data_IF_921358059147
#
_entry.id   IF_921358059147
#
_cell.length_a   1.000
_cell.length_b   1.000
_cell.length_c   1.000
_cell.angle_alpha   90.00
_cell.angle_beta   90.00
_cell.angle_gamma   90.00
#
_symmetry.space_group_name_H-M   'P 1'
#
loop_
_entity.id
_entity.type
_entity.pdbx_description
1 polymer ?
#
# COMPACT_ATOMS: atom_id res chain seq x y z
N UNK A 1 11.59 -9.76 -4.97
CA UNK A 1 12.05 -10.74 -6.25
C UNK A 1 11.92 -9.88 -6.96
N UNK A 2 11.30 -9.38 -7.67
CA UNK A 2 10.28 -8.06 -8.84
C UNK A 2 11.28 -7.33 -9.33
N UNK A 3 12.51 -6.16 -7.88
CA UNK A 3 13.37 -5.38 -8.40
C UNK A 3 14.33 -5.53 -9.14
N UNK A 4 14.53 -7.33 -8.80
CA UNK A 4 16.24 -7.63 -9.51
C UNK A 4 15.25 -7.93 -11.18
N UNK A 5 14.47 -8.35 -11.67
CA UNK A 5 14.16 -8.87 -13.17
C UNK A 5 13.70 -7.17 -13.99
N UNK A 6 13.89 -6.17 -13.79
CA UNK A 6 13.52 -5.38 -14.41
C UNK A 6 12.57 -4.57 -14.22
N UNK A 7 11.44 -5.14 -14.19
CA UNK A 7 10.42 -4.86 -13.83
C UNK A 7 9.88 -3.63 -12.87
N UNK A 8 9.08 -3.02 -13.65
CA UNK A 8 8.65 -1.71 -13.05
C UNK A 8 7.80 -1.69 -12.41
N UNK A 9 8.27 -1.15 -10.71
CA UNK A 9 7.67 -1.89 -9.28
C UNK A 9 7.07 -0.44 -8.98
N UNK A 10 5.63 -0.32 -8.71
CA UNK A 10 5.04 0.98 -7.91
C UNK A 10 5.61 1.26 -7.01
N UNK A 11 6.03 2.47 -6.77
CA UNK A 11 6.96 2.83 -5.39
C UNK A 11 5.94 2.60 -4.30
N UNK A 12 6.57 2.09 -3.29
CA UNK A 12 5.82 2.27 -1.97
C UNK A 12 7.02 1.84 -0.94
N UNK A 13 6.49 1.63 0.38
CA UNK A 13 7.18 1.17 1.68
C UNK A 13 7.99 0.06 1.26
N UNK A 14 9.26 0.36 1.61
CA UNK A 14 10.46 -1.44 1.64
C UNK A 14 9.70 -2.57 2.69
N UNK A 15 8.78 -2.13 2.97
CA UNK A 15 8.64 -3.17 4.09
C UNK A 15 7.34 -2.26 5.57
N UNK A 16 6.56 -3.21 6.10
CA UNK A 16 5.61 -2.70 6.52
C UNK A 16 5.44 -1.37 7.24
N UNK A 17 4.75 -0.78 7.34
CA UNK A 17 5.04 0.74 8.54
C UNK A 17 3.90 0.30 9.56
N UNK A 18 4.66 0.98 10.78
CA UNK A 18 4.00 0.76 12.60
C UNK A 18 4.26 1.77 12.68
N UNK A 19 4.66 2.92 12.21
CA UNK A 19 4.65 4.15 12.63
C UNK A 19 3.89 5.29 11.54
N UNK A 20 3.63 6.50 12.28
CA UNK A 20 3.17 7.96 11.54
C UNK A 20 4.19 8.25 11.01
N UNK A 21 5.33 8.18 11.98
CA UNK A 21 6.50 8.96 10.89
C UNK A 21 7.32 8.32 9.75
N UNK A 22 7.17 7.11 10.09
CA UNK A 22 7.95 6.43 8.89
C UNK A 22 6.47 6.44 7.53
N UNK A 23 5.31 6.53 7.80
CA UNK A 23 4.60 6.44 6.97
C UNK A 23 4.96 8.50 6.32
N UNK A 24 4.77 9.07 7.29
CA UNK A 24 5.12 10.67 6.46
C UNK A 24 6.45 10.67 5.82
N UNK A 25 7.87 10.08 6.36
CA UNK A 25 8.44 10.10 5.66
C UNK A 25 8.33 8.96 3.46
N UNK A 26 7.54 8.11 3.80
CA UNK A 26 7.26 7.46 3.04
C UNK A 26 6.36 7.90 1.47
N UNK A 27 5.64 8.53 2.07
CA UNK A 27 4.64 9.64 1.61
C UNK A 27 5.33 10.98 0.92
N UNK A 28 6.60 11.30 1.69
CA UNK A 28 7.56 12.27 1.32
C UNK A 28 8.02 11.82 -0.20
N UNK A 29 8.70 10.86 0.00
CA UNK A 29 9.24 10.56 -1.20
C UNK A 29 8.23 9.48 -2.71
N UNK A 30 6.85 9.80 -1.92
CA UNK A 30 6.19 8.82 -3.28
C UNK A 30 5.74 9.62 -3.64
N UNK A 31 4.92 10.96 -3.22
CA UNK A 31 4.10 11.86 -3.04
C UNK A 31 2.12 11.37 -3.30
N UNK A 32 1.36 11.98 -3.44
CA UNK A 32 -0.09 11.75 -3.73
C UNK A 32 -0.82 11.51 -4.47
N UNK A 33 -1.52 11.19 -5.01
CA UNK A 33 -2.67 9.76 -3.62
C UNK A 33 -1.34 8.98 -3.86
N UNK A 34 -1.87 7.88 -2.38
CA UNK A 34 -1.29 6.87 -1.88
C UNK A 34 -2.29 5.78 -1.37
N UNK A 35 -2.21 4.73 -1.79
CA UNK A 35 -2.97 3.85 -0.73
C UNK A 35 -2.74 3.07 0.19
N UNK A 36 -2.81 3.28 0.81
CA UNK A 36 -2.46 1.96 2.71
C UNK A 36 -3.35 0.58 1.92
N UNK A 37 -2.99 -0.58 2.47
CA UNK A 37 -3.22 -1.97 2.16
C UNK A 37 -2.73 -2.56 3.49
N UNK A 38 -3.12 -3.33 4.34
CA UNK A 38 -2.98 -4.25 5.19
C UNK A 38 -1.92 -5.38 5.39
N UNK A 39 -0.90 -5.07 5.60
CA UNK A 39 -0.07 -6.24 5.48
C UNK A 39 -0.02 -7.76 5.58
N UNK A 40 -0.80 -8.58 6.43
CA UNK A 40 -1.39 -9.48 6.35
C UNK A 40 -2.77 -10.11 5.62
N UNK A 41 -2.86 -8.69 4.93
CA UNK A 41 -4.44 -8.36 4.29
C UNK A 41 -4.53 -9.48 2.81
N UNK A 42 -5.41 -10.11 2.40
CA UNK A 42 -5.52 -11.11 1.65
C UNK A 42 -7.44 -10.51 1.22
N UNK A 43 -7.99 -10.24 -0.16
CA UNK A 43 -9.29 -10.07 -0.29
C UNK A 43 -9.65 -8.49 -0.33
N UNK A 44 -8.79 -7.81 -0.18
CA UNK A 44 -9.94 -6.41 -0.32
C UNK A 44 -10.28 -5.47 1.11
N UNK A 45 -9.89 -6.07 2.11
CA UNK A 45 -10.07 -5.81 2.93
C UNK A 45 -9.16 -4.85 3.80
N UNK A 46 -8.72 -3.60 4.64
CA UNK A 46 -7.96 -3.11 4.94
C UNK A 46 -7.38 -2.12 4.25
N UNK A 47 -8.07 -1.44 3.25
CA UNK A 47 -7.24 -0.95 1.88
C UNK A 47 -7.73 0.70 2.30
N UNK A 48 -6.99 1.50 2.31
CA UNK A 48 -7.67 3.15 2.15
C UNK A 48 -6.71 4.12 1.82
N UNK A 49 -7.68 4.77 1.07
CA UNK A 49 -6.54 5.79 0.11
C UNK A 49 -6.33 7.09 0.71
N UNK A 50 -5.20 7.81 0.61
CA UNK A 50 -5.26 9.31 1.32
C UNK A 50 -4.75 9.80 -0.16
N UNK A 51 -5.52 10.69 0.10
CA UNK A 51 -5.49 11.96 -1.41
C UNK A 51 -4.11 13.30 -0.86
N UNK A 52 -4.07 13.42 0.41
CA UNK A 52 -3.27 14.63 1.33
C UNK A 52 -2.90 13.93 2.34
N UNK A 53 -1.74 15.10 2.71
CA UNK A 53 -0.89 14.49 3.94
C UNK A 53 -1.62 14.69 4.97
N UNK A 54 -2.59 15.68 5.11
CA UNK A 54 -4.03 15.63 6.13
C UNK A 54 -4.74 14.52 6.41
N UNK A 55 -4.94 13.93 5.00
CA UNK A 55 -5.73 12.42 5.11
C UNK A 55 -4.87 11.08 5.63
N UNK A 56 -3.50 11.48 5.49
CA UNK A 56 -2.73 10.20 5.70
C UNK A 56 -2.45 9.21 7.11
N UNK A 57 -2.58 10.11 7.89
CA UNK A 57 -2.61 9.98 9.52
C UNK A 57 -4.03 9.49 9.92
N UNK A 58 -5.18 9.85 9.46
CA UNK A 58 -6.57 8.93 9.59
C UNK A 58 -6.57 8.00 8.87
N UNK A 59 -6.23 8.02 7.62
CA UNK A 59 -6.39 6.87 6.52
C UNK A 59 -5.76 5.59 7.12
N UNK A 60 -4.36 5.70 7.75
CA UNK A 60 -3.56 4.77 8.72
C UNK A 60 -4.25 3.95 9.55
N UNK A 61 -4.46 4.96 10.80
CA UNK A 61 -5.51 4.51 11.66
C UNK A 61 -6.43 3.63 11.16
N UNK A 62 -7.71 4.20 10.47
CA UNK A 62 -8.51 3.16 9.66
C UNK A 62 -8.12 2.04 9.23
N UNK A 63 -6.69 1.66 8.38
CA UNK A 63 -6.09 0.89 8.24
C UNK A 63 -5.69 -0.21 8.50
N UNK A 64 -5.07 0.54 9.82
CA UNK A 64 -4.68 -0.31 10.78
C UNK A 64 -5.83 -1.16 11.85
N UNK A 65 -6.51 -0.10 12.06
CA UNK A 65 -8.03 -1.09 12.51
C UNK A 65 -8.77 -2.09 12.10
N UNK A 66 -8.66 -1.63 10.56
CA UNK A 66 -9.36 -3.15 9.84
C UNK A 66 -8.41 -4.03 10.18
N UNK A 67 -7.09 -3.93 9.80
CA UNK A 67 -5.98 -4.80 9.73
C UNK A 67 -6.31 -6.05 10.86
N UNK A 68 -6.45 -5.47 12.16
CA UNK A 68 -6.34 -5.31 12.88
C UNK A 68 -7.46 -6.34 13.31
N UNK A 69 -9.05 -5.95 13.10
CA UNK A 69 -10.09 -6.51 13.38
C UNK A 69 -10.27 -7.62 12.19
N UNK A 70 -9.54 -7.95 11.06
CA UNK A 70 -9.76 -8.76 10.03
C UNK A 70 -8.66 -9.75 10.09
N UNK A 71 -7.09 -9.53 10.64
CA UNK A 71 -6.22 -10.22 10.72
C UNK A 71 -5.47 -10.40 11.36
N UNK A 72 -5.83 -9.78 12.98
CA UNK A 72 -5.21 -9.65 13.82
C UNK A 72 -3.39 -9.66 13.73
N UNK A 73 -3.09 -8.38 12.84
CA UNK A 73 -2.37 -7.47 12.88
C UNK A 73 -2.61 -6.06 11.98
N UNK A 74 -2.05 -5.22 13.23
CA UNK A 74 -2.41 -3.60 12.59
C UNK A 74 -1.24 -3.74 11.75
N UNK A 75 -0.35 -4.12 10.98
CA UNK A 75 0.78 -4.11 9.89
C UNK A 75 0.18 -3.08 8.81
N UNK A 76 0.73 -2.41 8.40
CA UNK A 76 0.24 -1.44 6.77
C UNK A 76 1.35 -1.33 5.88
N UNK A 77 1.17 -1.37 4.73
CA UNK A 77 2.30 -1.03 3.68
C UNK A 77 1.42 0.42 3.26
N UNK A 78 2.51 1.21 2.52
CA UNK A 78 2.07 2.41 1.43
C UNK A 78 2.41 2.42 0.03
N UNK A 79 1.67 2.47 -0.72
CA UNK A 79 1.61 2.56 -2.35
C UNK A 79 1.52 3.31 -3.00
N UNK A 80 1.80 3.72 -4.03
CA UNK A 80 1.49 4.85 -5.06
C UNK A 80 0.11 4.71 -5.62
N UNK A 81 -1.13 5.43 -5.48
CA UNK A 81 -2.19 4.94 -5.94
C UNK A 81 -2.47 5.35 -7.19
N UNK A 82 -2.19 4.26 -8.23
CA UNK A 82 -2.39 4.60 -9.97
C UNK A 82 -4.09 4.69 -9.76
N UNK A 83 -4.49 5.72 -10.96
CA UNK A 83 -5.51 6.04 -11.19
C UNK A 83 -6.11 5.44 -12.70
N UNK A 84 -4.97 4.73 -13.35
CA UNK A 84 -4.82 4.74 -14.55
C UNK A 84 -4.31 2.99 -14.74
N UNK A 85 -4.97 2.24 -15.39
CA UNK A 85 -4.75 0.42 -15.65
C UNK A 85 -3.17 0.54 -16.25
N UNK A 86 -1.96 0.20 -15.46
CA UNK A 86 -0.59 -0.34 -15.62
C UNK A 86 -0.86 -1.48 -15.89
N UNK A 87 -1.05 -1.63 -17.49
CA UNK A 87 -1.45 -3.13 -17.88
C UNK A 87 0.00 -3.80 -17.90
N UNK A 88 0.16 -4.95 -16.62
CA UNK A 88 1.56 -5.61 -16.95
C UNK A 88 0.80 -6.30 -17.87
N UNK A 89 1.93 -6.77 -19.37
CA UNK A 89 1.29 -7.84 -20.47
C UNK A 89 1.13 -9.54 -19.92
N UNK A 90 1.60 -9.96 -18.24
CA UNK A 90 1.48 -10.87 -18.04
C UNK A 90 0.74 -11.35 -16.87
N UNK A 91 -0.94 -11.47 -17.09
CA UNK A 91 -2.21 -12.03 -16.62
C UNK A 91 -2.77 -10.59 -16.51
N UNK A 92 -4.11 -10.92 -17.11
CA UNK A 92 -5.40 -9.72 -16.35
C UNK A 92 -5.98 -10.19 -15.10
N UNK A 93 -5.53 -9.47 -14.40
CA UNK A 93 -6.14 -9.22 -12.88
C UNK A 93 -6.37 -7.83 -12.74
N UNK A 94 -7.65 -7.48 -12.52
CA UNK A 94 -8.57 -6.49 -12.07
C UNK A 94 -7.69 -6.45 -10.54
N UNK A 95 -7.22 -5.55 -10.06
CA UNK A 95 -7.26 -4.66 -8.42
C UNK A 95 -6.63 -5.88 -7.56
N UNK A 96 -6.13 -7.21 -8.14
CA UNK A 96 -6.14 -8.07 -6.84
C UNK A 96 -4.85 -8.22 -6.62
N UNK A 97 -4.39 -7.66 -4.94
CA UNK A 97 -3.63 -7.95 -4.48
C UNK A 97 -2.71 -9.11 -4.12
N UNK A 98 -1.70 -9.21 -5.32
CA UNK A 98 -0.79 -10.07 -4.89
C UNK A 98 0.68 -9.29 -5.86
N UNK A 99 1.58 -8.60 -5.25
CA UNK A 99 2.52 -7.93 -5.88
C UNK A 99 3.07 -7.32 -4.67
N UNK A 100 3.55 -8.51 -3.87
CA UNK A 100 4.65 -7.63 -2.72
C UNK A 100 6.20 -7.62 -3.62
N UNK A 101 6.54 -6.79 -3.97
CA UNK A 101 7.91 -6.00 -3.83
C UNK A 101 8.75 -6.16 -2.90
N UNK A 102 9.25 -7.11 -2.20
CA UNK A 102 10.13 -7.93 -1.43
C UNK A 102 10.93 -8.62 -2.07
#
# INVERSE_FOLDING_TARGET
MALKLGIPCVPGSDGAITTKEEAALVTKDIGFPVIIKAAAGGGGKGMQIAFSETELSNAIQLAQSEAEAAFGSGEVYIERYLRTRVISRSKLSVINLEMYCI
#
